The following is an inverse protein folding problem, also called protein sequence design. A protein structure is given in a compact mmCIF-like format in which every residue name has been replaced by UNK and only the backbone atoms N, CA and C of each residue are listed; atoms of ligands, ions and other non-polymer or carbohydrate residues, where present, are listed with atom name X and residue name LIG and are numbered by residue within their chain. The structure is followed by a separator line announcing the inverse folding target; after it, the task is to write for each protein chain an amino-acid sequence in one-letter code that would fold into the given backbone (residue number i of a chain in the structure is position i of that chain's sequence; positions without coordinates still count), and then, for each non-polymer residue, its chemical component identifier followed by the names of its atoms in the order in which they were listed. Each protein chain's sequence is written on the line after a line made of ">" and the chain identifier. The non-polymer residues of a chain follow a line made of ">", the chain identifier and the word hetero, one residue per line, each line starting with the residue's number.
data_IF_549138039971
#
_entry.id   IF_549138039971
#
_cell.length_a   1.000
_cell.length_b   1.000
_cell.length_c   1.000
_cell.angle_alpha   90.00
_cell.angle_beta   90.00
_cell.angle_gamma   90.00
#
_symmetry.space_group_name_H-M   'P 1'
#
loop_
_entity.id
_entity.type
_entity.pdbx_description
1 polymer ?
#
# COMPACT_ATOMS: atom_id res chain seq x y z
N UNK A 1 40.09 10.35 28.30
CA UNK A 1 39.08 10.67 27.45
C UNK A 1 39.21 9.13 26.37
N UNK A 2 40.22 9.49 25.52
CA UNK A 2 40.62 8.47 24.30
C UNK A 2 40.70 6.85 25.08
N UNK A 3 40.97 6.34 26.00
CA UNK A 3 41.16 5.63 26.03
C UNK A 3 39.77 4.48 26.41
N UNK A 4 38.73 5.66 27.07
CA UNK A 4 37.24 5.23 27.22
C UNK A 4 36.51 5.33 25.81
N UNK A 5 37.11 6.19 25.05
CA UNK A 5 36.20 6.33 23.58
C UNK A 5 36.56 5.19 23.00
N UNK A 6 37.80 4.51 22.92
CA UNK A 6 38.60 3.68 21.86
C UNK A 6 37.63 1.95 23.01
N UNK A 7 37.18 2.02 24.35
CA UNK A 7 36.66 0.86 24.53
C UNK A 7 35.14 0.85 24.15
N UNK A 8 34.56 2.11 24.25
CA UNK A 8 33.18 2.03 23.66
C UNK A 8 32.89 1.90 22.57
N UNK A 9 33.68 2.40 21.55
CA UNK A 9 34.08 1.86 20.25
C UNK A 9 34.35 0.38 20.06
N UNK A 10 35.03 -0.67 20.69
CA UNK A 10 35.15 -2.20 20.69
C UNK A 10 33.67 -2.67 21.17
N UNK A 11 32.81 -2.13 21.95
CA UNK A 11 31.85 -2.74 22.62
C UNK A 11 30.95 -2.38 21.22
N UNK A 12 30.66 -1.24 21.11
CA UNK A 12 29.80 -0.93 19.65
C UNK A 12 29.66 -2.25 18.80
N UNK A 13 31.50 -2.68 18.38
CA UNK A 13 31.55 -3.51 17.42
C UNK A 13 30.89 -4.97 17.70
N UNK A 14 31.28 -5.24 19.17
CA UNK A 14 30.99 -6.15 19.81
C UNK A 14 29.66 -6.72 19.72
N UNK A 15 28.84 -5.48 19.68
CA UNK A 15 27.46 -5.71 19.37
C UNK A 15 27.04 -5.70 18.09
N UNK A 16 27.78 -5.27 17.04
CA UNK A 16 27.34 -5.08 15.89
C UNK A 16 27.46 -6.21 15.20
N UNK A 17 28.52 -6.92 15.79
CA UNK A 17 29.07 -8.26 15.23
C UNK A 17 27.96 -9.72 15.63
N UNK A 18 27.38 -9.37 16.85
CA UNK A 18 26.93 -10.45 17.70
C UNK A 18 25.62 -10.15 16.64
N UNK A 19 24.53 -9.02 16.01
CA UNK A 19 23.63 -8.41 15.88
C UNK A 19 23.70 -9.25 14.39
N UNK A 20 24.93 -9.22 13.49
CA UNK A 20 24.63 -9.17 12.14
C UNK A 20 24.86 -10.85 12.15
N UNK A 21 24.75 -11.77 12.98
CA UNK A 21 24.48 -13.18 13.35
C UNK A 21 23.64 -13.59 13.92
N UNK A 22 22.78 -12.94 14.10
CA UNK A 22 21.46 -13.01 14.61
C UNK A 22 20.23 -13.49 13.37
N UNK A 23 19.86 -14.43 13.52
CA UNK A 23 18.80 -15.03 12.69
C UNK A 23 17.28 -14.34 12.97
N UNK A 24 16.47 -14.09 12.04
CA UNK A 24 15.57 -13.71 12.19
C UNK A 24 14.21 -14.83 11.51
N UNK A 25 13.73 -14.97 12.70
CA UNK A 25 12.58 -15.85 12.33
C UNK A 25 11.12 -14.85 11.44
N UNK A 26 10.83 -14.05 11.80
CA UNK A 26 9.42 -13.64 11.62
C UNK A 26 9.62 -11.92 10.83
N UNK A 27 8.56 -11.13 10.31
CA UNK A 27 8.63 -9.81 10.49
C UNK A 27 8.78 -8.58 11.24
N UNK A 28 8.58 -9.18 12.25
CA UNK A 28 8.93 -8.22 13.41
C UNK A 28 10.33 -8.07 14.37
N UNK A 29 11.15 -9.38 14.41
CA UNK A 29 12.38 -9.85 14.39
C UNK A 29 12.94 -8.82 13.58
N UNK A 30 13.04 -9.04 12.39
CA UNK A 30 13.44 -7.97 11.01
C UNK A 30 13.96 -6.91 11.50
N UNK A 31 12.80 -6.01 11.85
CA UNK A 31 12.61 -4.79 11.72
C UNK A 31 13.08 -4.43 13.32
N UNK A 32 13.52 -5.37 14.16
CA UNK A 32 13.85 -5.17 15.81
C UNK A 32 15.09 -5.15 15.39
N UNK A 33 15.99 -5.83 14.38
CA UNK A 33 17.25 -6.37 13.99
C UNK A 33 17.89 -4.89 13.15
N UNK A 34 17.35 -5.04 12.50
CA UNK A 34 17.62 -3.57 11.17
C UNK A 34 17.59 -2.45 12.55
N UNK A 35 16.57 -2.08 13.15
CA UNK A 35 16.78 -1.03 13.83
C UNK A 35 17.60 -0.73 14.78
N UNK A 36 17.95 -2.51 15.02
CA UNK A 36 19.57 -2.19 16.27
C UNK A 36 20.49 -2.08 15.31
N UNK A 37 20.99 -2.18 14.66
CA UNK A 37 21.82 -2.44 13.29
C UNK A 37 22.44 -1.26 13.19
N UNK A 38 21.05 -0.50 12.91
CA UNK A 38 20.93 1.56 12.48
C UNK A 38 21.45 2.37 13.62
N UNK A 39 20.92 1.25 14.83
CA UNK A 39 21.06 2.49 15.94
C UNK A 39 22.62 2.21 16.59
N UNK A 40 23.28 0.71 16.74
CA UNK A 40 24.68 0.76 16.44
C UNK A 40 25.69 1.38 15.46
N UNK A 41 25.16 1.44 14.18
CA UNK A 41 26.05 1.90 13.30
C UNK A 41 26.06 3.68 13.35
N UNK A 42 24.93 4.06 14.01
CA UNK A 42 24.76 5.80 14.10
C UNK A 42 25.47 6.12 15.33
N UNK A 43 25.42 5.06 16.67
CA UNK A 43 26.55 5.30 17.73
C UNK A 43 27.48 5.12 17.46
N UNK A 44 28.54 3.67 16.58
CA UNK A 44 29.58 3.73 15.87
C UNK A 44 30.17 5.38 15.59
N UNK A 45 29.35 5.50 14.61
CA UNK A 45 29.99 6.75 13.79
C UNK A 45 30.16 8.48 14.36
N UNK A 46 29.03 8.29 15.71
CA UNK A 46 29.62 9.36 16.18
C UNK A 46 30.38 9.28 17.45
N UNK A 47 30.83 8.41 18.14
CA UNK A 47 31.90 7.79 18.69
C UNK A 47 33.46 8.05 17.93
N UNK A 48 33.28 7.69 16.49
CA UNK A 48 34.48 7.85 15.62
C UNK A 48 34.68 9.08 15.15
N UNK A 49 33.51 10.14 14.97
CA UNK A 49 33.63 11.52 15.01
C UNK A 49 33.96 12.41 16.28
N UNK A 50 33.68 11.90 17.49
CA UNK A 50 33.71 12.44 18.45
C UNK A 50 35.62 12.27 18.70
N UNK A 51 36.24 11.43 18.63
CA UNK A 51 37.59 10.46 18.73
C UNK A 51 38.41 11.28 17.64
N UNK A 52 38.06 11.64 16.60
CA UNK A 52 38.72 12.47 15.87
C UNK A 52 38.77 13.75 16.23
N UNK A 53 37.39 14.57 16.37
CA UNK A 53 37.24 15.86 17.13
C UNK A 53 38.58 15.89 18.32
N UNK A 54 38.71 14.99 19.40
CA UNK A 54 39.15 15.01 20.41
C UNK A 54 40.55 15.05 20.55
N UNK A 55 41.11 14.10 19.20
CA UNK A 55 42.59 13.87 18.20
C UNK A 55 42.74 15.41 17.79
N UNK A 56 41.90 15.89 17.26
CA UNK A 56 42.53 17.02 16.63
C UNK A 56 42.50 18.14 17.14
N UNK A 57 42.11 18.18 18.51
CA UNK A 57 42.38 19.14 19.65
C UNK A 57 43.72 18.03 20.55
N UNK A 58 43.69 17.37 20.57
CA UNK A 58 44.56 17.15 20.57
C UNK A 58 46.52 16.89 19.98
N UNK A 59 46.50 16.94 18.52
CA UNK A 59 47.07 17.01 17.32
C UNK A 59 47.45 18.40 16.98
N UNK A 60 47.60 19.45 17.97
CA UNK A 60 47.90 20.95 17.30
C UNK A 60 49.36 20.62 17.64
N UNK A 61 49.59 19.52 18.74
CA UNK A 61 50.89 20.19 19.16
C UNK A 61 51.99 18.53 18.35
N UNK A 62 51.22 17.53 18.14
CA UNK A 62 52.40 16.86 17.55
C UNK A 62 52.09 15.87 16.40
N UNK A 63 52.49 15.30 15.43
CA UNK A 63 52.45 14.77 14.44
C UNK A 63 51.58 13.23 14.48
N UNK A 64 50.81 12.88 14.83
CA UNK A 64 49.99 11.76 14.75
C UNK A 64 49.30 10.96 13.52
N UNK A 65 49.86 9.91 13.58
CA UNK A 65 49.46 8.93 12.03
C UNK A 65 47.75 8.96 11.66
N UNK A 66 47.41 8.59 10.65
CA UNK A 66 45.77 8.63 10.58
C UNK A 66 45.44 6.88 11.15
N UNK A 67 44.14 7.03 11.82
CA UNK A 67 43.39 5.78 12.46
C UNK A 67 43.29 4.85 11.13
N UNK A 68 43.51 3.71 11.44
CA UNK A 68 42.81 2.99 10.52
C UNK A 68 41.44 2.44 10.78
N UNK A 69 40.52 2.79 10.19
CA UNK A 69 38.96 2.49 10.86
C UNK A 69 39.35 0.69 10.65
N UNK A 70 38.35 -0.10 11.14
CA UNK A 70 38.34 -1.57 11.37
C UNK A 70 37.03 -1.51 10.12
N UNK A 71 37.11 -2.95 8.91
CA UNK A 71 36.61 -3.11 8.36
C UNK A 71 35.07 -3.54 9.00
N UNK A 72 34.23 -2.98 8.14
CA UNK A 72 32.22 -2.66 8.33
C UNK A 72 31.74 -3.54 7.76
N UNK A 73 32.63 -4.35 6.61
CA UNK A 73 31.47 -4.67 5.39
C UNK A 73 30.85 -5.71 5.56
N UNK A 74 30.50 -6.48 6.72
CA UNK A 74 29.76 -7.77 7.11
C UNK A 74 29.21 -6.66 7.68
N UNK A 75 29.24 -6.36 8.77
CA UNK A 75 27.63 -5.52 9.58
C UNK A 75 27.08 -4.64 7.93
N UNK A 76 27.97 -3.99 7.35
CA UNK A 76 27.20 -3.38 5.94
C UNK A 76 26.31 -4.29 5.25
N UNK A 77 27.07 -5.28 4.95
CA UNK A 77 26.62 -6.32 3.98
C UNK A 77 24.57 -6.68 4.63
N UNK A 78 24.78 -7.01 6.29
CA UNK A 78 24.08 -7.83 6.90
C UNK A 78 22.98 -6.50 6.77
N UNK A 79 22.85 -5.38 6.88
CA UNK A 79 21.85 -4.11 6.99
C UNK A 79 21.45 -3.59 5.56
N UNK A 80 22.09 -4.18 4.69
CA UNK A 80 21.64 -4.22 3.38
C UNK A 80 20.11 -5.85 2.58
N UNK A 81 21.06 -6.12 3.50
CA UNK A 81 20.25 -7.92 3.54
C UNK A 81 18.90 -7.62 4.26
N UNK A 82 18.99 -6.75 5.36
CA UNK A 82 17.73 -6.80 6.09
C UNK A 82 16.93 -5.97 5.52
N UNK A 83 17.59 -4.50 4.98
CA UNK A 83 16.62 -4.14 4.60
C UNK A 83 15.68 -4.58 3.31
N UNK A 84 16.54 -4.89 2.29
CA UNK A 84 15.69 -6.43 1.54
C UNK A 84 14.85 -6.97 1.78
N UNK A 85 15.25 -7.51 2.84
CA UNK A 85 14.23 -9.06 3.30
C UNK A 85 12.84 -8.00 3.77
N UNK A 86 12.96 -6.99 4.37
CA UNK A 86 11.86 -6.13 4.85
C UNK A 86 11.26 -5.78 3.68
N UNK A 87 11.84 -4.95 2.52
CA UNK A 87 11.09 -4.86 0.99
C UNK A 87 10.52 -6.16 0.48
N UNK A 88 10.85 -7.36 0.88
CA UNK A 88 10.35 -8.72 0.34
C UNK A 88 8.86 -8.93 1.64
N UNK A 89 9.17 -8.92 2.57
CA UNK A 89 8.06 -9.02 3.08
C UNK A 89 6.88 -8.09 3.53
N UNK A 90 7.18 -7.29 3.13
CA UNK A 90 5.86 -6.37 2.75
C UNK A 90 5.04 -6.33 1.64
N UNK A 91 5.92 -6.67 0.53
CA UNK A 91 5.49 -7.07 -0.73
C UNK A 91 4.40 -8.76 -0.36
N UNK A 92 5.35 -9.22 0.47
CA UNK A 92 4.27 -10.88 0.39
C UNK A 92 2.98 -10.10 1.70
N UNK A 93 3.24 -9.45 2.84
CA UNK A 93 2.27 -9.26 3.83
C UNK A 93 1.27 -8.16 2.64
N UNK A 94 1.28 -7.99 1.56
CA UNK A 94 0.20 -6.43 0.83
C UNK A 94 -0.35 -8.24 -0.16
N UNK A 95 0.84 -9.07 -0.64
CA UNK A 95 -0.11 -10.56 -1.48
C UNK A 95 -0.88 -11.20 -0.84
N UNK A 96 -0.61 -11.27 0.59
CA UNK A 96 -1.42 -11.82 1.72
C UNK A 96 -2.97 -11.15 1.85
N UNK A 97 -2.87 -9.75 2.03
CA UNK A 97 -3.84 -8.59 2.01
C UNK A 97 -4.91 -8.99 1.32
N UNK A 98 -4.29 -8.93 -0.15
CA UNK A 98 -5.49 -9.09 -1.25
C UNK A 98 -5.79 -10.50 -1.85
N UNK A 99 -4.97 -11.22 -1.19
CA UNK A 99 -5.90 -12.98 -1.02
C UNK A 99 -6.67 -13.02 0.24
N UNK A 100 -6.98 -12.17 1.03
CA UNK A 100 -8.10 -12.21 2.16
C UNK A 100 -9.44 -12.63 1.81
N UNK A 101 -9.71 -12.12 0.30
CA UNK A 101 -11.13 -12.39 -0.30
C UNK A 101 -11.59 -14.34 -0.74
N UNK A 102 -12.81 -14.49 -0.42
CA UNK A 102 -13.22 -15.68 -0.51
C UNK A 102 -13.27 -16.32 -1.82
N UNK A 103 -12.89 -15.90 -3.36
CA UNK A 103 -12.76 -16.47 -4.18
C UNK A 103 -11.99 -15.30 -4.75
N UNK A 104 -10.63 -15.69 -5.98
CA UNK A 104 -10.40 -14.66 -7.28
C UNK A 104 -10.50 -15.28 -8.34
N UNK A 105 -10.59 -14.41 -8.89
CA UNK A 105 -10.10 -14.69 -10.53
C UNK A 105 -9.02 -15.64 -10.96
N UNK A 106 -9.09 -16.34 -11.98
CA UNK A 106 -8.18 -17.29 -12.41
C UNK A 106 -6.82 -16.16 -12.66
N UNK A 107 -6.46 -14.84 -13.62
CA UNK A 107 -6.28 -14.50 -13.70
C UNK A 107 -5.32 -13.30 -12.25
N UNK A 108 -6.26 -13.12 -11.87
CA UNK A 108 -5.80 -12.20 -10.55
C UNK A 108 -4.90 -13.21 -9.48
N UNK A 109 -5.33 -14.84 -9.47
CA UNK A 109 -4.35 -15.48 -8.86
C UNK A 109 -3.35 -15.96 -9.41
N UNK A 110 -3.49 -16.83 -10.59
CA UNK A 110 -1.73 -15.94 -11.56
C UNK A 110 -0.92 -15.23 -11.37
N UNK A 111 -1.71 -13.87 -11.51
CA UNK A 111 -0.66 -13.07 -11.15
C UNK A 111 -0.29 -12.65 -9.86
N UNK A 112 -1.16 -12.94 -9.02
CA UNK A 112 -0.04 -13.30 -7.27
C UNK A 112 0.58 -14.09 -7.22
N UNK A 113 0.83 -15.40 -7.56
CA UNK A 113 1.39 -16.30 -7.75
C UNK A 113 3.05 -15.91 -8.85
N UNK A 114 2.81 -15.27 -9.47
CA UNK A 114 3.53 -15.08 -10.32
C UNK A 114 4.48 -13.95 -9.60
N UNK A 115 4.07 -13.05 -9.07
CA UNK A 115 4.41 -12.14 -8.05
C UNK A 115 5.15 -12.29 -7.09
N UNK A 116 4.72 -13.72 -6.31
CA UNK A 116 5.83 -14.68 -5.03
C UNK A 116 6.72 -15.43 -6.20
N UNK A 117 6.94 -15.75 -7.22
CA UNK A 117 8.25 -16.02 -8.28
C UNK A 117 9.17 -15.32 -8.27
N UNK A 118 8.45 -13.83 -8.72
CA UNK A 118 9.41 -12.84 -8.57
C UNK A 118 10.16 -12.43 -7.21
N UNK A 119 9.56 -12.38 -6.06
CA UNK A 119 10.05 -12.31 -4.77
C UNK A 119 11.00 -13.56 -4.75
N UNK A 120 10.98 -14.74 -5.15
CA UNK A 120 11.79 -15.67 -4.96
C UNK A 120 13.27 -15.60 -6.03
N UNK A 121 12.73 -15.14 -7.17
CA UNK A 121 13.79 -14.78 -7.93
C UNK A 121 15.09 -13.90 -7.20
N UNK A 122 14.41 -12.85 -6.50
CA UNK A 122 15.41 -12.27 -5.40
C UNK A 122 16.08 -12.28 -4.51
N UNK A 123 15.82 -13.41 -4.11
CA UNK A 123 16.14 -14.05 -2.66
C UNK A 123 17.93 -14.25 -2.75
N UNK A 124 18.44 -14.28 -3.78
CA UNK A 124 19.85 -14.79 -3.68
C UNK A 124 20.62 -12.50 -3.44
N UNK A 125 19.82 -12.06 -3.69
CA UNK A 125 19.95 -10.72 -3.25
C UNK A 125 20.39 -10.19 -1.63
N UNK A 126 19.86 -11.58 -0.64
CA UNK A 126 19.59 -11.41 1.27
C UNK A 126 21.24 -12.60 1.21
N UNK A 127 21.89 -12.11 2.16
CA UNK A 127 22.77 -13.25 2.96
C UNK A 127 21.89 -14.54 3.11
N UNK A 128 22.62 -15.47 3.47
CA UNK A 128 22.14 -16.85 3.24
C UNK A 128 20.92 -17.21 4.44
N UNK A 129 21.86 -16.40 5.77
CA UNK A 129 21.12 -16.68 7.20
C UNK A 129 19.73 -16.17 7.29
N UNK A 130 19.41 -15.14 5.71
CA UNK A 130 17.80 -14.42 5.62
C UNK A 130 16.98 -15.32 5.08
N UNK A 131 17.43 -16.17 4.30
CA UNK A 131 16.79 -17.07 2.88
C UNK A 131 16.03 -17.83 3.60
N UNK A 132 15.95 -18.88 4.85
CA UNK A 132 14.74 -19.70 5.47
C UNK A 132 13.57 -18.47 6.02
N UNK A 133 13.88 -17.27 6.48
CA UNK A 133 12.57 -16.52 6.86
C UNK A 133 12.09 -15.80 5.13
N UNK A 134 12.84 -15.13 4.34
CA UNK A 134 12.25 -15.05 3.04
C UNK A 134 11.50 -16.37 2.82
N UNK A 135 12.28 -17.43 2.50
CA UNK A 135 11.26 -18.67 1.63
C UNK A 135 10.47 -18.83 2.83
N UNK A 136 10.02 -18.96 3.59
CA UNK A 136 9.01 -19.41 4.53
C UNK A 136 7.90 -18.69 4.44
N UNK A 137 7.85 -17.19 4.45
CA UNK A 137 6.88 -16.68 4.34
C UNK A 137 6.43 -16.44 2.91
N UNK A 138 7.29 -16.35 1.88
CA UNK A 138 6.67 -16.22 0.44
C UNK A 138 6.43 -18.06 0.09
N UNK A 139 6.47 -19.08 0.75
CA UNK A 139 6.15 -20.44 0.55
C UNK A 139 4.95 -20.24 1.48
N UNK A 140 4.46 -19.54 2.65
CA UNK A 140 3.27 -19.48 3.56
C UNK A 140 2.20 -18.89 2.17
N UNK A 141 2.90 -17.37 2.34
CA UNK A 141 1.84 -16.98 1.46
C UNK A 141 1.20 -17.80 -0.26
N UNK A 142 2.42 -18.59 -0.86
CA UNK A 142 2.24 -19.03 -2.23
C UNK A 142 0.73 -20.01 -1.26
N UNK A 143 1.27 -20.71 -0.68
CA UNK A 143 -0.04 -22.02 0.00
C UNK A 143 -1.32 -21.23 0.20
N UNK A 144 -1.18 -19.97 0.63
CA UNK A 144 -2.33 -19.23 1.05
C UNK A 144 -3.11 -18.78 -0.25
N UNK A 145 -2.68 -18.04 -1.34
CA UNK A 145 -2.74 -17.90 -2.49
C UNK A 145 -3.68 -19.30 -3.06
N UNK A 146 -2.79 -20.35 -3.05
CA UNK A 146 -3.50 -21.95 -3.89
C UNK A 146 -4.57 -22.08 -3.38
N UNK A 147 -4.94 -22.21 -1.95
CA UNK A 147 -6.13 -22.77 -1.69
C UNK A 147 -7.10 -21.91 -1.78
N UNK A 148 -6.89 -20.76 -2.43
CA UNK A 148 -8.26 -19.69 -2.62
C UNK A 148 -8.95 -20.40 -3.76
N UNK A 149 -10.28 -20.62 -3.49
CA UNK A 149 -11.13 -20.75 -4.84
C UNK A 149 -10.82 -20.27 -6.02
N UNK A 150 -11.07 -20.88 -7.08
CA UNK A 150 -11.12 -20.19 -8.23
C UNK A 150 -12.81 -19.65 -9.00
N UNK A 151 -13.01 -18.46 -8.98
CA UNK A 151 -13.90 -18.17 -9.91
C UNK A 151 -14.04 -18.26 -11.02
N UNK A 152 -14.54 -19.17 -11.65
CA UNK A 152 -14.21 -19.98 -13.49
C UNK A 152 -14.47 -18.74 -13.87
N UNK A 153 -13.82 -18.56 -14.82
CA UNK A 153 -14.38 -17.04 -15.94
C UNK A 153 -14.86 -17.95 -17.18
N UNK A 154 -16.26 -16.86 -17.61
CA UNK A 154 -16.59 -17.52 -18.69
C UNK A 154 -16.07 -17.59 -20.33
N UNK A 155 -14.73 -18.44 -20.00
CA UNK A 155 -14.01 -18.66 -21.73
C UNK A 155 -14.82 -19.19 -22.74
N UNK A 156 -15.46 -18.64 -23.69
CA UNK A 156 -15.81 -18.60 -25.10
C UNK A 156 -15.74 -20.24 -25.09
N UNK A 157 -16.95 -21.14 -25.52
CA UNK A 157 -17.53 -21.28 -26.73
C UNK A 157 -17.81 -21.21 -28.02
N UNK A 158 -16.54 -21.19 -28.89
CA UNK A 158 -17.17 -20.50 -30.41
C UNK A 158 -18.13 -21.59 -30.57
N UNK A 159 -18.74 -20.79 -31.92
CA UNK A 159 -19.18 -21.59 -32.60
C UNK A 159 -20.91 -21.86 -32.93
N UNK A 160 -22.30 -20.56 -32.85
CA UNK A 160 -22.91 -21.02 -34.16
C UNK A 160 -23.84 -19.95 -34.20
N UNK A 161 -23.87 -19.17 -35.13
CA UNK A 161 -24.91 -17.93 -35.58
C UNK A 161 -26.28 -17.98 -34.94
N UNK A 162 -26.89 -16.84 -35.43
CA UNK A 162 -27.81 -15.83 -34.44
C UNK A 162 -28.72 -15.95 -34.39
N UNK A 163 -29.81 -15.53 -33.09
CA UNK A 163 -30.60 -14.61 -32.22
C UNK A 163 -31.07 -13.94 -31.68
N UNK A 164 -32.00 -12.86 -31.77
CA UNK A 164 -31.95 -11.89 -30.62
C UNK A 164 -32.89 -12.55 -29.78
N UNK A 165 -32.82 -12.19 -28.18
CA UNK A 165 -33.72 -11.37 -27.86
C UNK A 165 -33.48 -11.29 -26.78
N UNK A 166 -33.26 -10.00 -25.84
CA UNK A 166 -33.32 -9.54 -24.90
C UNK A 166 -33.45 -10.33 -23.26
N UNK A 167 -32.03 -9.80 -22.80
CA UNK A 167 -32.29 -9.67 -21.21
C UNK A 167 -30.96 -8.61 -20.77
N UNK A 168 -31.16 -7.10 -20.11
CA UNK A 168 -30.29 -6.81 -19.77
C UNK A 168 -30.21 -6.95 -17.94
N UNK A 169 -29.26 -7.22 -17.58
CA UNK A 169 -28.28 -7.45 -16.47
C UNK A 169 -28.27 -8.30 -15.29
N UNK A 170 -27.49 -8.89 -15.53
CA UNK A 170 -26.52 -9.67 -14.85
C UNK A 170 -25.49 -9.05 -13.89
N UNK A 171 -26.25 -8.48 -12.79
CA UNK A 171 -25.28 -7.54 -12.21
C UNK A 171 -24.85 -8.73 -11.07
N UNK A 172 -23.49 -8.94 -10.99
CA UNK A 172 -23.23 -10.04 -10.00
C UNK A 172 -23.58 -9.06 -8.64
N UNK A 173 -24.00 -10.07 -7.86
CA UNK A 173 -24.46 -9.38 -6.67
C UNK A 173 -23.27 -8.93 -6.11
N UNK A 174 -23.43 -7.08 -5.53
CA UNK A 174 -22.70 -6.70 -5.18
C UNK A 174 -22.45 -6.83 -3.87
N UNK A 175 -21.98 -7.51 -2.98
CA UNK A 175 -22.27 -8.19 -1.72
C UNK A 175 -21.50 -6.96 -0.71
N UNK A 176 -22.47 -6.33 -0.03
CA UNK A 176 -22.19 -5.20 1.02
C UNK A 176 -22.67 -5.51 2.68
N UNK A 177 -21.35 -5.98 3.16
CA UNK A 177 -21.83 -5.75 4.22
C UNK A 177 -22.27 -5.27 5.46
N UNK A 178 -22.48 -3.79 5.31
CA UNK A 178 -22.50 -2.69 6.10
C UNK A 178 -22.74 -1.72 5.30
N UNK A 179 -24.32 -1.33 5.26
CA UNK A 179 -24.44 0.23 4.71
C UNK A 179 -24.29 0.92 5.83
N UNK A 180 -23.81 2.44 5.22
CA UNK A 180 -23.77 3.63 6.57
C UNK A 180 -24.40 4.60 5.29
N UNK A 181 -25.88 5.14 6.13
CA UNK A 181 -26.33 6.90 5.31
C UNK A 181 -25.98 7.78 5.94
N UNK A 182 -25.85 8.95 4.74
CA UNK A 182 -25.02 10.02 4.97
C UNK A 182 -26.67 10.93 4.02
N UNK A 183 -26.40 11.77 4.48
CA UNK A 183 -27.63 13.22 3.82
C UNK A 183 -27.00 14.16 3.65
N UNK A 184 -26.95 14.63 2.69
CA UNK A 184 -25.97 15.78 2.23
C UNK A 184 -27.53 17.14 1.79
N UNK A 185 -27.41 18.13 2.51
CA UNK A 185 -28.24 19.12 2.15
C UNK A 185 -27.88 20.23 1.11
N UNK A 186 -28.59 20.32 0.48
CA UNK A 186 -28.44 20.69 -1.27
C UNK A 186 -28.79 22.14 -1.46
N UNK A 187 -29.64 22.33 0.05
CA UNK A 187 -30.17 23.91 -0.30
C UNK A 187 -31.95 23.96 -0.88
N UNK A 188 -31.99 22.66 -1.62
CA UNK A 188 -33.31 22.31 -2.15
C UNK A 188 -34.40 21.98 -0.93
N UNK A 189 -35.40 21.92 -1.08
CA UNK A 189 -36.44 20.87 0.17
C UNK A 189 -36.30 19.56 0.89
N UNK A 190 -35.57 18.86 -0.27
CA UNK A 190 -35.53 17.38 -0.13
C UNK A 190 -33.80 17.08 -0.16
N UNK A 191 -33.32 16.87 0.52
CA UNK A 191 -31.52 16.10 0.65
C UNK A 191 -31.17 14.84 0.16
N UNK A 192 -30.42 15.20 -0.29
CA UNK A 192 -29.81 13.97 -1.26
C UNK A 192 -29.44 12.73 0.17
N UNK A 193 -29.71 11.05 -0.07
CA UNK A 193 -29.82 10.26 0.66
C UNK A 193 -28.94 9.06 -0.14
N UNK A 194 -27.56 8.94 0.59
CA UNK A 194 -27.14 7.94 -0.05
C UNK A 194 -26.01 6.86 1.08
N UNK A 195 -26.51 5.72 0.29
CA UNK A 195 -26.22 4.87 1.29
C UNK A 195 -24.89 4.40 0.67
N UNK A 196 -23.39 4.32 1.65
CA UNK A 196 -22.16 3.80 1.30
C UNK A 196 -21.69 2.73 2.12
N UNK A 197 -21.21 1.81 1.64
CA UNK A 197 -20.45 0.67 2.01
C UNK A 197 -19.17 0.23 0.95
N UNK A 198 -18.53 -1.09 1.98
CA UNK A 198 -17.63 -1.15 0.60
C UNK A 198 -17.81 -3.08 0.80
N UNK A 199 -17.51 -3.25 -0.83
CA UNK A 199 -17.37 -4.64 -0.92
C UNK A 199 -16.62 -5.33 -0.73
N UNK A 200 -16.21 -6.46 -0.98
CA UNK A 200 -15.04 -7.86 -0.27
C UNK A 200 -14.03 -7.32 -1.17
N UNK A 201 -13.61 -6.60 -2.12
CA UNK A 201 -12.57 -5.63 -2.95
C UNK A 201 -11.80 -4.67 -1.52
N UNK A 202 -12.43 -3.83 -0.65
CA UNK A 202 -12.79 -2.64 -0.25
C UNK A 202 -12.49 -2.03 -1.31
N UNK A 203 -13.19 -1.57 -2.10
CA UNK A 203 -13.62 -0.52 -2.83
C UNK A 203 -15.19 0.49 -2.70
N UNK A 204 -15.37 1.19 -2.46
CA UNK A 204 -16.09 2.45 -1.95
C UNK A 204 -17.68 1.86 -3.22
N UNK A 205 -18.69 1.30 -2.37
CA UNK A 205 -19.83 0.69 -3.04
C UNK A 205 -20.99 2.18 -2.77
N UNK A 206 -21.76 2.46 -3.21
CA UNK A 206 -23.20 3.81 -3.26
C UNK A 206 -24.22 2.72 -3.28
N UNK A 207 -25.43 2.71 -3.18
CA UNK A 207 -26.66 2.72 -3.32
C UNK A 207 -27.48 3.80 -3.27
N UNK A 208 -28.03 4.63 -3.84
CA UNK A 208 -29.29 5.41 -3.98
C UNK A 208 -30.06 5.70 -4.96
N UNK A 209 -31.01 6.31 -5.27
CA UNK A 209 -32.26 6.24 -6.12
C UNK A 209 -31.44 6.90 -7.38
N UNK A 210 -31.97 6.09 -8.65
CA UNK A 210 -31.20 6.27 -10.22
C UNK A 210 -31.61 7.70 -10.37
N UNK A 211 -32.42 8.41 -9.88
CA UNK A 211 -32.65 9.53 -10.52
C UNK A 211 -33.44 10.32 -9.36
N UNK A 212 -32.78 11.61 -8.88
CA UNK A 212 -33.24 12.19 -7.81
C UNK A 212 -35.00 12.96 -7.85
N UNK A 213 -34.95 13.09 -9.27
CA UNK A 213 -36.42 14.05 -9.64
C UNK A 213 -37.62 12.88 -9.75
N UNK A 214 -37.50 11.17 -9.87
CA UNK A 214 -38.04 10.91 -9.80
C UNK A 214 -38.20 9.56 -9.38
N UNK A 215 -37.43 9.17 -7.57
CA UNK A 215 -37.20 8.28 -7.02
C UNK A 215 -38.17 6.76 -6.70
N UNK A 216 -39.09 6.97 -7.83
CA UNK A 216 -39.55 5.45 -8.76
C UNK A 216 -39.01 5.04 -9.42
N UNK A 217 -37.62 5.48 -9.73
CA UNK A 217 -36.80 4.62 -10.72
C UNK A 217 -36.02 3.78 -9.86
N UNK A 218 -35.96 3.33 -8.67
CA UNK A 218 -35.42 2.25 -7.88
C UNK A 218 -34.15 3.02 -7.74
N UNK A 219 -33.85 2.41 -6.23
CA UNK A 219 -32.39 2.50 -5.43
C UNK A 219 -31.30 1.80 -6.61
N UNK A 220 -30.57 2.11 -7.04
CA UNK A 220 -29.33 1.64 -7.66
C UNK A 220 -27.95 1.48 -7.00
N UNK A 221 -27.13 -0.20 -7.30
CA UNK A 221 -25.90 -0.15 -6.50
C UNK A 221 -25.02 0.05 -7.64
N UNK A 222 -23.89 0.80 -7.19
CA UNK A 222 -22.59 1.18 -7.70
C UNK A 222 -21.43 0.86 -7.24
N UNK A 223 -20.45 0.63 -8.22
CA UNK A 223 -19.08 0.58 -7.12
C UNK A 223 -18.53 2.59 -7.66
N UNK A 224 -18.09 2.88 -6.91
CA UNK A 224 -17.63 4.19 -6.70
C UNK A 224 -16.90 4.35 -7.42
N UNK A 225 -15.42 5.18 -8.57
CA UNK A 225 -14.17 5.25 -8.90
C UNK A 225 -13.28 5.89 -7.70
N UNK A 226 -12.11 5.49 -8.10
CA UNK A 226 -11.08 6.22 -7.38
C UNK A 226 -10.92 7.46 -8.17
N UNK A 227 -10.47 8.85 -6.98
CA UNK A 227 -10.03 9.97 -7.93
C UNK A 227 -9.22 10.22 -8.86
N UNK A 228 -8.03 9.23 -8.69
CA UNK A 228 -6.96 8.97 -9.67
C UNK A 228 -7.17 8.51 -11.45
N UNK A 229 -8.58 8.43 -11.48
CA UNK A 229 -9.14 8.06 -12.43
C UNK A 229 -9.65 8.66 -13.54
N UNK A 230 -9.91 10.22 -12.49
CA UNK A 230 -10.37 11.42 -13.92
C UNK A 230 -8.98 12.30 -13.47
N UNK A 231 -7.46 11.72 -13.13
CA UNK A 231 -6.70 12.32 -13.89
C UNK A 231 -6.41 12.46 -15.30
N UNK A 232 -6.27 13.96 -15.63
CA UNK A 232 -5.78 14.18 -17.26
C UNK A 232 -7.26 13.91 -17.99
N UNK A 233 -8.35 13.82 -17.55
CA UNK A 233 -9.75 13.69 -18.33
C UNK A 233 -10.29 15.17 -17.81
N UNK A 234 -10.87 15.67 -19.11
CA UNK A 234 -11.77 16.64 -19.50
C UNK A 234 -13.14 16.83 -18.63
N UNK A 235 -13.27 18.00 -18.69
CA UNK A 235 -14.86 17.94 -18.00
C UNK A 235 -16.29 17.02 -18.79
N UNK A 236 -15.88 16.92 -19.87
CA UNK A 236 -16.63 15.82 -20.59
C UNK A 236 -16.74 14.43 -20.79
N UNK A 237 -15.50 13.98 -20.25
CA UNK A 237 -15.30 12.81 -19.54
C UNK A 237 -15.63 12.48 -18.43
N UNK A 238 -15.43 13.29 -17.62
CA UNK A 238 -15.81 13.17 -16.21
C UNK A 238 -17.76 13.33 -16.18
N UNK A 239 -17.98 13.58 -17.16
CA UNK A 239 -19.22 13.98 -17.03
C UNK A 239 -19.96 12.64 -16.86
N UNK A 240 -19.54 12.02 -18.26
CA UNK A 240 -19.38 10.55 -18.97
C UNK A 240 -18.94 9.82 -17.54
N UNK A 241 -18.37 9.60 -17.24
CA UNK A 241 -17.68 8.38 -15.66
C UNK A 241 -18.69 9.01 -14.76
N UNK A 242 -19.58 10.43 -14.39
CA UNK A 242 -20.17 10.10 -13.58
C UNK A 242 -22.31 10.05 -14.33
N UNK A 243 -22.36 9.54 -15.57
CA UNK A 243 -23.36 9.18 -16.19
C UNK A 243 -23.96 7.83 -15.48
N UNK A 244 -22.57 7.17 -14.91
CA UNK A 244 -22.70 5.65 -14.16
C UNK A 244 -23.08 5.31 -13.15
N UNK A 245 -23.16 6.73 -12.54
CA UNK A 245 -23.42 6.42 -10.87
C UNK A 245 -24.62 7.19 -10.76
N UNK A 246 -25.22 7.00 -9.51
CA UNK A 246 -26.73 7.70 -9.21
C UNK A 246 -26.38 8.60 -9.24
N UNK A 247 -27.37 9.52 -9.59
CA UNK A 247 -27.36 11.29 -10.32
C UNK A 247 -27.23 12.08 -9.14
N UNK A 248 -27.72 11.58 -7.69
CA UNK A 248 -27.21 12.32 -6.64
C UNK A 248 -25.39 12.25 -6.04
N UNK A 249 -25.04 11.60 -6.65
CA UNK A 249 -23.77 11.58 -6.53
C UNK A 249 -23.23 12.57 -7.83
N UNK A 250 -23.40 12.39 -9.15
CA UNK A 250 -23.06 13.13 -10.11
C UNK A 250 -23.33 14.70 -9.73
N UNK A 251 -24.37 15.11 -9.05
CA UNK A 251 -24.92 16.42 -8.75
C UNK A 251 -24.04 16.90 -8.03
N UNK A 252 -23.69 16.26 -6.45
CA UNK A 252 -22.34 16.88 -5.80
C UNK A 252 -21.23 16.83 -6.74
N UNK A 253 -20.72 16.08 -7.12
CA UNK A 253 -19.54 16.21 -7.74
C UNK A 253 -18.80 17.32 -8.84
N UNK A 254 -20.29 17.13 -9.59
CA UNK A 254 -20.08 18.22 -10.83
C UNK A 254 -19.84 19.81 -10.23
N UNK A 255 -18.54 20.43 -11.00
CA UNK A 255 -18.48 22.04 -10.93
C UNK A 255 -18.64 22.44 -12.29
N UNK A 256 -18.39 23.54 -12.50
CA UNK A 256 -18.45 24.47 -13.70
C UNK A 256 -17.03 24.31 -14.48
N UNK A 257 -15.68 23.75 -13.92
CA UNK A 257 -14.36 23.37 -14.12
C UNK A 257 -14.14 21.97 -13.79
N UNK A 258 -13.14 21.93 -15.20
CA UNK A 258 -12.84 20.66 -14.73
C UNK A 258 -12.38 20.47 -13.45
N UNK A 259 -10.81 21.60 -13.06
CA UNK A 259 -10.17 21.12 -11.74
C UNK A 259 -11.52 21.53 -10.31
N UNK A 260 -12.41 21.66 -10.79
CA UNK A 260 -13.40 22.05 -9.67
C UNK A 260 -14.17 20.18 -9.60
N UNK A 261 -14.64 20.10 -10.31
CA UNK A 261 -15.03 18.78 -10.42
C UNK A 261 -13.97 17.84 -10.03
N UNK A 262 -12.97 17.90 -10.44
CA UNK A 262 -11.98 16.52 -9.45
C UNK A 262 -11.61 17.01 -8.00
N UNK A 263 -11.28 18.43 -7.67
CA UNK A 263 -11.31 18.41 -6.22
C UNK A 263 -12.23 18.15 -5.58
N UNK A 264 -13.72 18.48 -5.91
CA UNK A 264 -15.21 18.29 -5.47
C UNK A 264 -15.61 16.59 -5.13
N UNK A 265 -15.20 15.90 -6.46
CA UNK A 265 -15.18 14.77 -6.47
C UNK A 265 -14.59 14.09 -5.39
N UNK A 266 -13.22 14.16 -5.45
CA UNK A 266 -11.82 13.93 -4.12
C UNK A 266 -12.41 13.92 -3.17
N UNK A 267 -12.78 14.94 -2.56
CA UNK A 267 -13.74 15.49 -1.44
C UNK A 267 -14.94 14.34 -0.69
N UNK A 268 -15.69 14.47 -1.84
CA UNK A 268 -17.06 13.64 -1.78
C UNK A 268 -16.51 12.20 -1.34
N UNK A 269 -15.99 11.43 -2.47
CA UNK A 269 -15.48 10.11 -2.49
C UNK A 269 -14.60 9.94 -0.74
N UNK A 270 -13.64 11.06 -0.49
CA UNK A 270 -13.21 11.10 0.84
C UNK A 270 -14.18 10.73 2.29
N UNK A 271 -15.43 11.53 1.85
CA UNK A 271 -16.24 12.10 2.90
C UNK A 271 -16.69 10.19 2.82
N UNK A 272 -17.73 9.85 2.20
CA UNK A 272 -17.69 8.52 1.73
C UNK A 272 -17.25 7.64 2.44
N UNK A 273 -15.76 7.49 1.86
CA UNK A 273 -15.19 6.09 2.12
C UNK A 273 -14.54 6.17 3.84
N UNK A 274 -14.59 7.46 4.48
CA UNK A 274 -14.36 7.49 6.17
C UNK A 274 -15.25 7.09 6.53
N UNK A 275 -16.76 7.23 5.79
CA UNK A 275 -17.75 6.08 7.22
C UNK A 275 -17.64 5.38 6.90
N UNK A 276 -17.25 4.75 6.00
CA UNK A 276 -16.72 3.08 6.06
C UNK A 276 -15.61 2.46 6.85
N UNK A 277 -15.77 1.88 7.65
CA UNK A 277 -14.77 1.31 8.53
C UNK A 277 -13.38 0.88 8.12
N UNK A 278 -14.31 0.01 7.26
CA UNK A 278 -12.92 -0.85 5.58
C UNK A 278 -12.13 -0.05 5.09
N UNK A 279 -12.89 0.94 4.80
CA UNK A 279 -11.88 1.81 3.97
C UNK A 279 -11.15 2.90 4.43
N UNK A 280 -11.25 3.15 5.90
CA UNK A 280 -9.89 4.11 6.80
C UNK A 280 -8.92 4.05 6.28
N UNK A 281 -8.15 3.06 6.39
CA UNK A 281 -6.28 2.64 5.74
C UNK A 281 -6.49 3.21 4.15
N UNK A 282 -7.43 3.57 3.15
CA UNK A 282 -7.64 3.35 1.46
C UNK A 282 -7.34 4.77 2.15
N UNK A 283 -8.58 5.44 2.95
CA UNK A 283 -8.58 7.18 2.76
C UNK A 283 -7.33 7.69 3.63
N UNK A 284 -6.79 7.35 4.47
CA UNK A 284 -5.35 7.66 5.01
C UNK A 284 -4.33 7.26 4.07
N UNK A 285 -4.19 6.70 3.19
CA UNK A 285 -3.19 6.35 1.78
C UNK A 285 -3.50 7.71 0.79
N UNK A 286 -4.76 8.32 0.57
CA UNK A 286 -5.21 8.82 -0.13
C UNK A 286 -4.87 10.75 0.42
N UNK A 287 -4.54 10.54 1.48
CA UNK A 287 -3.95 11.68 2.11
C UNK A 287 -2.98 11.75 1.95
N UNK A 288 -2.31 10.85 2.53
CA UNK A 288 -0.59 10.81 2.43
C UNK A 288 -0.18 11.65 0.92
N UNK A 289 -0.67 10.31 -0.58
CA UNK A 289 -0.73 10.54 -2.19
C UNK A 289 -0.78 12.15 -2.49
N UNK A 290 -1.39 12.83 -1.58
CA UNK A 290 -1.71 14.44 -1.72
C UNK A 290 -0.36 15.27 -1.43
N UNK A 291 0.60 14.83 -0.58
CA UNK A 291 1.59 15.26 -0.58
C UNK A 291 2.32 16.23 -1.26
N UNK A 292 2.50 15.26 -2.53
CA UNK A 292 3.84 15.26 -3.69
C UNK A 292 2.93 16.40 -4.51
N UNK A 293 2.82 17.51 -4.61
CA UNK A 293 2.98 18.42 -5.90
C UNK A 293 2.97 20.39 -5.26
N UNK A 294 4.31 20.33 -5.02
CA UNK A 294 4.91 21.73 -5.11
C UNK A 294 6.23 21.15 -5.39
N UNK A 295 6.38 21.04 -6.60
CA UNK A 295 7.85 21.58 -7.64
C UNK A 295 7.37 22.71 -8.21
N UNK A 296 7.81 24.10 -7.35
CA UNK A 296 8.20 25.05 -8.28
C UNK A 296 9.09 24.94 -9.47
N UNK A 297 8.43 25.30 -10.47
CA UNK A 297 9.26 26.01 -11.28
C UNK A 297 8.58 26.83 -12.34
#
# INVERSE_FOLDING_TARGET
>A
MLSAAWGLYHDVLDIAGTLATEEAEDSAQVAKLRSALESVDHKRRKILQQMRSDIALLTVEDGGSPIRNPSTAAEDARLASLISLDGILKQVKDIMRQSSVHTLTRSKKKAMLSSLDELTERMPSLLDIDHPCAQRQITDARRMVELIPEEDDPLEETSHSPKPLTDLGSTAEIDVAQWNVLQFNTGSTSPFIIKCGANSNSELVIKADARVQEPKGGEIVRVVPRPSILENKSLEEMKHVFSQLPEALSLLALARTADGTRARYSRLYRTLAMKVPSLRDLVTELEKGGMLKDVRS
#
